data_IF_324234571505
#
_entry.id   IF_324234571505
#
_cell.length_a   1.000
_cell.length_b   1.000
_cell.length_c   1.000
_cell.angle_alpha   90.00
_cell.angle_beta   90.00
_cell.angle_gamma   90.00
#
_symmetry.space_group_name_H-M   'P 1'
#
loop_
_entity.id
_entity.type
_entity.pdbx_description
1 polymer ?
#
# COMPACT_ATOMS: atom_id res chain seq x y z
N UNK A 1 -17.18 -2.59 4.83
CA UNK A 1 -16.53 -3.54 3.83
C UNK A 1 -17.41 -3.76 3.45
N UNK A 2 -19.16 -4.20 2.97
CA UNK A 2 -20.19 -4.49 2.28
C UNK A 2 -20.24 -3.17 0.97
N UNK A 3 -20.81 -2.08 2.34
CA UNK A 3 -21.57 -1.45 1.31
C UNK A 3 -20.13 -0.72 0.35
N UNK A 4 -19.01 -0.73 0.54
CA UNK A 4 -17.72 -0.35 -0.35
C UNK A 4 -17.77 -1.30 -1.86
N UNK A 5 -17.81 -2.53 -1.55
CA UNK A 5 -17.61 -3.54 -2.82
C UNK A 5 -18.91 -3.17 -4.16
N UNK A 6 -20.30 -3.24 -3.89
CA UNK A 6 -20.45 -2.35 -4.95
C UNK A 6 -20.89 -1.36 -5.41
N UNK A 7 -19.97 -0.04 -4.90
CA UNK A 7 -19.30 1.34 -5.51
C UNK A 7 -18.15 0.79 -6.45
N UNK A 8 -17.36 -0.52 -6.40
CA UNK A 8 -16.19 -0.49 -6.78
C UNK A 8 -16.84 -1.18 -8.17
N UNK A 9 -17.71 -2.06 -8.02
CA UNK A 9 -18.28 -2.99 -9.57
C UNK A 9 -18.99 -1.99 -10.12
N UNK A 10 -19.06 -0.76 -10.12
CA UNK A 10 -20.17 0.31 -11.03
C UNK A 10 -19.03 1.16 -11.71
N UNK A 11 -17.96 1.23 -11.20
CA UNK A 11 -16.84 1.77 -12.31
C UNK A 11 -16.41 0.86 -13.45
N UNK A 12 -16.28 -0.71 -13.19
CA UNK A 12 -15.98 -1.64 -14.15
C UNK A 12 -16.73 -1.45 -16.11
N UNK A 13 -17.89 -1.57 -15.71
CA UNK A 13 -17.95 -0.85 -17.44
C UNK A 13 -17.16 0.01 -17.99
N UNK A 14 -16.91 1.01 -17.86
CA UNK A 14 -15.81 2.03 -17.85
C UNK A 14 -15.19 1.86 -18.38
N UNK A 15 -14.24 0.54 -17.49
CA UNK A 15 -13.21 -0.11 -17.30
C UNK A 15 -13.14 -0.94 -18.61
N UNK A 16 -13.98 -1.49 -19.12
CA UNK A 16 -14.32 -2.43 -19.90
C UNK A 16 -14.03 -2.14 -21.05
N UNK A 17 -14.41 -0.75 -20.96
CA UNK A 17 -14.74 -0.10 -23.05
C UNK A 17 -13.60 0.30 -23.08
N UNK A 18 -12.59 1.21 -21.82
CA UNK A 18 -11.44 1.52 -22.64
C UNK A 18 -10.47 0.51 -22.96
N UNK A 19 -10.59 -0.54 -21.73
CA UNK A 19 -9.42 -1.37 -22.14
C UNK A 19 -9.66 -2.03 -23.41
N UNK A 20 -10.76 -2.11 -24.34
CA UNK A 20 -11.58 -2.87 -25.65
C UNK A 20 -10.75 -1.65 -25.87
N UNK A 21 -11.10 -0.47 -26.51
CA UNK A 21 -10.31 0.55 -26.94
C UNK A 21 -8.41 0.45 -27.08
N UNK A 22 -7.82 0.45 -25.59
CA UNK A 22 -6.78 0.53 -25.98
C UNK A 22 -6.13 -1.02 -27.06
N UNK A 23 -6.87 -2.28 -26.60
CA UNK A 23 -6.17 -3.19 -27.55
C UNK A 23 -6.92 -3.49 -28.77
N UNK A 24 -7.83 -2.62 -28.87
CA UNK A 24 -8.20 -2.29 -30.25
C UNK A 24 -7.02 -1.63 -30.97
N UNK A 25 -6.18 -0.37 -30.28
CA UNK A 25 -5.74 0.42 -30.66
C UNK A 25 -6.06 2.00 -30.83
N UNK A 26 -7.16 2.24 -30.47
CA UNK A 26 -7.95 3.35 -30.46
C UNK A 26 -7.31 4.27 -29.15
N UNK A 27 -6.90 3.61 -28.45
CA UNK A 27 -6.74 4.70 -27.31
C UNK A 27 -4.70 4.47 -27.36
N UNK A 28 -3.99 5.97 -27.29
CA UNK A 28 -3.00 6.10 -26.61
C UNK A 28 -2.49 5.36 -25.07
N UNK A 29 -1.26 4.79 -25.43
CA UNK A 29 -0.77 4.26 -24.39
C UNK A 29 -0.15 5.03 -22.67
N UNK A 30 -0.01 6.56 -23.16
CA UNK A 30 -0.07 7.24 -21.82
C UNK A 30 -1.18 7.58 -21.17
N UNK A 31 -2.26 8.06 -22.06
CA UNK A 31 -3.73 7.74 -21.77
C UNK A 31 -4.90 6.80 -20.95
N UNK A 32 -4.04 5.42 -21.11
CA UNK A 32 -4.30 4.08 -21.01
C UNK A 32 -3.95 3.87 -19.61
N UNK A 33 -2.21 4.48 -19.36
CA UNK A 33 -1.64 4.14 -18.24
C UNK A 33 -2.40 5.21 -17.59
N UNK A 34 -2.50 6.36 -17.26
CA UNK A 34 -3.40 7.35 -16.78
C UNK A 34 -4.46 6.60 -16.11
N UNK A 35 -5.12 6.11 -17.12
CA UNK A 35 -6.72 5.75 -16.50
C UNK A 35 -6.47 4.12 -16.05
N UNK A 36 -5.80 3.15 -16.06
CA UNK A 36 -6.02 1.79 -16.04
C UNK A 36 -5.72 1.96 -14.37
N UNK A 37 -4.32 2.86 -14.02
CA UNK A 37 -3.64 2.91 -12.90
C UNK A 37 -4.65 3.16 -11.77
N UNK A 38 -6.06 3.41 -12.23
CA UNK A 38 -6.75 3.77 -10.91
C UNK A 38 -7.52 2.27 -10.58
N UNK A 39 -7.20 1.62 -11.39
CA UNK A 39 -8.35 0.18 -11.12
C UNK A 39 -6.99 -0.93 -10.95
N UNK A 40 -5.42 -0.38 -10.61
CA UNK A 40 -4.69 -0.91 -10.22
C UNK A 40 -4.34 -2.45 -11.46
N UNK A 41 -4.41 -1.86 -12.77
CA UNK A 41 -3.76 -2.54 -13.91
C UNK A 41 -3.38 -1.34 -14.42
N UNK A 42 -1.77 -2.33 -15.06
CA UNK A 42 -1.21 -1.59 -16.67
C UNK A 42 -0.64 -2.80 -17.48
N UNK A 43 -0.92 -1.89 -19.07
CA UNK A 43 -0.34 -2.54 -19.90
C UNK A 43 1.07 -2.53 -19.68
N UNK A 44 1.72 -3.75 -20.30
CA UNK A 44 3.23 -4.44 -20.00
C UNK A 44 3.42 -3.77 -20.98
N UNK A 45 5.22 -3.81 -20.94
CA UNK A 45 6.24 -3.30 -22.17
C UNK A 45 5.35 -3.81 -23.57
N UNK A 46 5.44 -3.37 -24.31
CA UNK A 46 5.11 -4.12 -25.70
C UNK A 46 3.41 -4.37 -26.24
N UNK A 47 2.77 -3.69 -25.01
CA UNK A 47 1.14 -3.17 -25.50
C UNK A 47 0.24 -4.39 -25.58
N UNK A 48 0.91 -5.59 -25.08
CA UNK A 48 -0.13 -6.79 -25.83
C UNK A 48 -0.67 -7.60 -24.19
N UNK A 49 -0.24 -7.25 -23.41
CA UNK A 49 -0.34 -7.69 -22.07
C UNK A 49 -0.51 -7.25 -20.90
N UNK A 50 -0.95 -7.27 -19.64
CA UNK A 50 -1.70 -6.39 -18.62
C UNK A 50 -0.90 -7.25 -17.54
N UNK A 51 -0.55 -6.38 -16.69
CA UNK A 51 -0.76 -6.77 -15.17
C UNK A 51 -1.86 -6.02 -14.21
N UNK A 52 -2.33 -7.13 -13.25
CA UNK A 52 -3.30 -6.59 -11.98
C UNK A 52 -2.65 -6.53 -11.34
N UNK A 53 -3.06 -6.14 -10.20
CA UNK A 53 -2.52 -5.67 -8.39
C UNK A 53 -3.74 -6.16 -7.38
N UNK A 54 -3.39 -7.03 -6.67
CA UNK A 54 -5.02 -7.20 -6.04
C UNK A 54 -3.98 -6.69 -4.74
N UNK A 55 -4.67 -5.73 -3.64
CA UNK A 55 -4.60 -5.14 -2.54
C UNK A 55 -4.81 -6.24 -1.31
N UNK A 56 -3.54 -6.33 -1.01
CA UNK A 56 -4.05 -7.30 0.45
C UNK A 56 -3.48 -6.42 1.75
N UNK A 57 -4.73 -6.28 2.28
CA UNK A 57 -5.22 -4.94 3.53
C UNK A 57 -3.97 -5.56 4.43
N UNK A 58 -3.02 -4.62 4.87
CA UNK A 58 -1.85 -4.87 5.79
C UNK A 58 -0.76 -5.69 5.58
N UNK A 59 -1.11 -6.52 4.77
CA UNK A 59 0.12 -7.49 3.77
C UNK A 59 -0.90 -9.01 4.54
N UNK A 60 -2.12 -8.79 5.21
CA UNK A 60 -2.78 -9.96 5.52
C UNK A 60 -3.49 -10.52 4.58
N UNK A 61 -3.12 -12.17 4.19
CA UNK A 61 -3.46 -13.08 3.45
C UNK A 61 -4.09 -14.03 3.89
N UNK A 62 -5.20 -14.59 4.11
CA UNK A 62 -6.74 -14.98 4.99
C UNK A 62 -6.22 -16.46 4.16
N UNK A 63 -6.70 -17.76 4.52
CA UNK A 63 -6.92 -19.03 3.80
C UNK A 63 -7.50 -18.82 2.61
N UNK A 64 -8.40 -18.13 2.95
CA UNK A 64 -9.55 -17.48 1.56
C UNK A 64 -9.25 -16.87 0.38
N UNK A 65 -8.37 -15.87 0.82
CA UNK A 65 -7.34 -14.84 -0.09
C UNK A 65 -6.87 -15.66 -1.10
N UNK A 66 -5.86 -16.65 0.06
CA UNK A 66 -4.75 -17.77 -0.38
C UNK A 66 -5.67 -18.91 -1.48
N UNK A 67 -6.73 -18.82 -1.54
CA UNK A 67 -7.88 -20.00 -1.87
C UNK A 67 -8.03 -19.29 -3.10
N UNK A 68 -8.45 -18.30 -3.00
CA UNK A 68 -8.98 -17.03 -4.22
C UNK A 68 -7.50 -17.33 -5.25
N UNK A 69 -6.31 -17.10 -4.98
CA UNK A 69 -5.31 -16.30 -5.87
C UNK A 69 -5.26 -17.70 -6.53
N UNK A 70 -5.22 -19.06 -5.74
CA UNK A 70 -4.58 -20.50 -6.19
C UNK A 70 -6.04 -20.83 -7.17
N UNK A 71 -7.22 -20.27 -7.13
CA UNK A 71 -8.61 -20.77 -7.88
C UNK A 71 -8.14 -19.77 -9.16
N UNK A 72 -7.80 -18.49 -9.38
CA UNK A 72 -7.43 -17.36 -10.29
C UNK A 72 -6.32 -18.05 -11.19
N UNK A 73 -5.28 -18.08 -10.65
CA UNK A 73 -4.17 -19.12 -11.20
C UNK A 73 -4.70 -20.29 -11.91
N UNK A 74 -5.31 -21.11 -11.45
CA UNK A 74 -5.93 -21.86 -12.41
C UNK A 74 -6.77 -22.23 -13.26
N UNK A 75 -7.88 -21.13 -13.05
CA UNK A 75 -9.12 -20.58 -13.68
C UNK A 75 -8.89 -19.62 -15.18
N UNK A 76 -7.89 -19.04 -14.93
CA UNK A 76 -7.44 -17.66 -15.92
C UNK A 76 -5.90 -18.29 -16.43
N UNK A 77 -5.36 -19.31 -16.43
CA UNK A 77 -4.40 -19.77 -16.79
C UNK A 77 -2.85 -19.08 -16.60
N UNK A 78 -2.98 -17.83 -15.01
CA UNK A 78 -1.86 -17.38 -14.49
C UNK A 78 -0.41 -17.74 -14.82
N UNK A 79 0.53 -17.45 -15.46
CA UNK A 79 2.03 -18.00 -16.04
C UNK A 79 2.48 -17.06 -14.80
N UNK A 80 2.73 -15.78 -14.30
CA UNK A 80 3.13 -15.41 -13.54
C UNK A 80 2.52 -14.01 -12.35
N UNK A 81 3.24 -14.27 -11.18
CA UNK A 81 2.86 -13.89 -10.32
C UNK A 81 4.07 -13.40 -9.23
N UNK A 82 3.91 -11.80 -8.60
CA UNK A 82 4.55 -11.20 -7.96
C UNK A 82 4.49 -11.12 -6.66
N UNK A 83 4.56 -11.33 -5.38
CA UNK A 83 4.88 -10.47 -4.46
C UNK A 83 5.02 -9.19 -4.62
N UNK A 84 4.81 -7.89 -3.99
CA UNK A 84 5.43 -6.97 -3.61
C UNK A 84 6.38 -6.37 -2.64
N UNK A 85 6.99 -5.82 -2.20
CA UNK A 85 7.30 -4.77 -1.58
C UNK A 85 6.07 -3.73 -0.22
N UNK A 86 5.78 -3.67 -1.01
CA UNK A 86 4.27 -3.09 -1.26
C UNK A 86 2.92 -4.05 -0.39
N UNK A 87 3.52 -5.42 0.08
CA UNK A 87 2.47 -6.72 0.57
C UNK A 87 1.34 -6.66 -0.24
N UNK A 88 1.58 -6.88 -1.63
CA UNK A 88 0.26 -7.16 -2.80
C UNK A 88 0.90 -7.96 -3.68
N UNK A 89 -0.32 -8.79 -4.43
CA UNK A 89 -0.29 -9.71 -5.40
C UNK A 89 -0.43 -8.95 -6.64
N UNK A 90 0.11 -9.32 -7.47
CA UNK A 90 0.27 -8.97 -8.82
C UNK A 90 0.54 -10.47 -10.00
N UNK A 91 -0.34 -10.33 -10.98
CA UNK A 91 -0.53 -11.17 -11.89
C UNK A 91 -0.02 -10.78 -12.84
N UNK A 92 0.64 -10.99 -13.91
CA UNK A 92 1.42 -10.46 -14.98
C UNK A 92 1.15 -11.41 -16.39
N UNK A 93 1.54 -10.69 -17.27
CA UNK A 93 1.17 -11.45 -18.52
C UNK A 93 -0.68 -11.57 -18.54
N UNK A 94 -1.21 -10.93 -18.46
CA UNK A 94 -2.96 -11.31 -18.55
C UNK A 94 -3.51 -10.57 -20.27
N UNK A 95 -4.26 -10.98 -20.99
CA UNK A 95 -5.13 -10.64 -22.06
C UNK A 95 -6.04 -9.94 -20.96
N UNK A 96 -6.67 -9.48 -22.27
CA UNK A 96 -7.90 -8.43 -21.74
C UNK A 96 -9.01 -8.94 -21.35
N UNK A 97 -9.53 -10.58 -20.85
CA UNK A 97 -10.68 -11.55 -20.82
C UNK A 97 -10.22 -12.08 -19.62
N UNK A 98 -8.62 -12.12 -19.14
CA UNK A 98 -7.94 -12.27 -17.66
C UNK A 98 -8.23 -11.20 -17.11
N UNK A 99 -7.67 -9.88 -17.57
CA UNK A 99 -8.16 -8.66 -16.43
C UNK A 99 -9.26 -8.67 -15.80
N UNK A 100 -10.62 -8.56 -17.06
CA UNK A 100 -11.81 -8.40 -16.17
C UNK A 100 -12.07 -9.56 -15.21
N UNK A 101 -12.15 -10.44 -15.83
CA UNK A 101 -12.59 -11.97 -14.76
C UNK A 101 -11.82 -11.60 -13.61
N UNK A 102 -10.83 -11.72 -13.79
CA UNK A 102 -10.08 -11.44 -12.46
C UNK A 102 -10.37 -10.93 -11.28
N UNK A 103 -10.42 -9.10 -11.89
CA UNK A 103 -10.74 -7.64 -11.11
C UNK A 103 -12.53 -8.20 -10.57
N UNK A 104 -13.07 -9.05 -11.29
CA UNK A 104 -14.54 -8.89 -11.15
C UNK A 104 -14.84 -9.60 -9.78
N UNK A 105 -14.28 -10.96 -10.32
CA UNK A 105 -14.46 -12.46 -8.92
C UNK A 105 -13.34 -11.74 -7.70
N UNK A 106 -12.38 -10.87 -8.08
CA UNK A 106 -11.15 -10.36 -6.81
C UNK A 106 -12.58 -9.20 -5.95
N UNK A 107 -12.93 -8.77 -6.61
CA UNK A 107 -14.11 -7.44 -5.88
C UNK A 107 -15.22 -8.48 -5.19
N UNK A 108 -15.93 -9.95 -5.69
CA UNK A 108 -16.55 -10.61 -4.97
C UNK A 108 -15.62 -10.91 -3.64
N UNK A 109 -14.93 -11.46 -3.75
CA UNK A 109 -13.91 -11.91 -3.06
C UNK A 109 -13.90 -11.08 -1.78
N UNK A 110 -13.61 -9.69 -1.99
CA UNK A 110 -13.25 -8.28 -1.09
C UNK A 110 -12.01 -8.43 -1.09
N UNK A 111 -11.49 -8.47 -2.54
CA UNK A 111 -10.03 -8.26 -2.94
C UNK A 111 -9.97 -6.80 -3.61
N UNK A 112 -9.64 -5.91 -2.89
CA UNK A 112 -9.60 -4.51 -3.97
C UNK A 112 -8.43 -4.55 -4.71
N UNK A 113 -8.73 -4.10 -6.21
CA UNK A 113 -7.99 -3.83 -7.04
C UNK A 113 -7.30 -2.23 -7.11
N UNK A 114 -8.66 -1.49 -7.12
CA UNK A 114 -8.76 0.04 -6.86
C UNK A 114 -7.74 0.84 -6.38
N UNK A 115 -6.91 1.93 -6.85
CA UNK A 115 -5.61 2.70 -6.24
C UNK A 115 -4.21 1.93 -6.34
N UNK A 116 -4.66 0.79 -6.75
CA UNK A 116 -3.52 -0.27 -6.89
C UNK A 116 -1.85 0.33 -7.84
N UNK A 117 -2.85 1.12 -8.70
CA UNK A 117 -1.71 1.71 -9.32
C UNK A 117 -2.16 3.31 -8.99
N UNK A 118 -1.27 4.02 -10.50
CA UNK A 118 -1.59 5.76 -10.13
C UNK A 118 -0.86 6.31 -9.16
N UNK A 119 -1.63 7.49 -8.92
CA UNK A 119 -1.39 8.64 -8.09
C UNK A 119 -2.26 8.70 -6.63
N UNK A 120 -2.83 7.35 -5.91
CA UNK A 120 -3.83 6.97 -5.00
C UNK A 120 -2.81 6.14 -3.61
N UNK A 121 -3.17 6.25 -2.79
CA UNK A 121 -3.11 5.53 -1.81
C UNK A 121 -3.25 4.26 -1.60
N UNK A 122 -1.76 3.35 -1.24
CA UNK A 122 -1.09 2.09 -1.77
C UNK A 122 -1.75 1.32 -0.61
N UNK A 123 -1.35 0.10 -0.82
CA UNK A 123 -1.49 -0.49 0.39
C UNK A 123 -0.49 -0.42 1.33
N UNK A 124 -1.29 -0.32 2.91
CA UNK A 124 -0.72 0.00 4.25
C UNK A 124 -0.14 -1.57 4.01
N UNK A 125 1.51 -1.46 4.67
CA UNK A 125 2.06 -2.15 4.79
C UNK A 125 2.31 -2.80 6.51
N UNK A 126 2.53 -3.80 7.29
CA UNK A 126 2.81 -4.24 8.58
C UNK A 126 3.88 -5.08 8.22
N UNK A 127 4.69 -5.06 9.18
CA UNK A 127 5.38 -5.93 9.74
C UNK A 127 5.06 -7.20 9.62
N UNK A 128 5.61 -8.44 8.89
CA UNK A 128 4.95 -9.46 8.64
C UNK A 128 5.33 -10.62 9.52
N UNK A 129 5.59 -10.08 10.68
CA UNK A 129 5.59 -10.60 11.82
C UNK A 129 4.97 -10.46 12.68
N UNK A 130 4.01 -9.42 12.78
CA UNK A 130 3.58 -8.80 13.70
C UNK A 130 2.15 -9.41 14.30
N UNK A 131 2.04 -10.05 15.31
CA UNK A 131 1.21 -10.41 16.15
C UNK A 131 1.96 -11.51 16.18
N UNK A 132 2.70 -12.50 15.97
CA UNK A 132 4.10 -13.30 16.36
C UNK A 132 4.93 -13.78 16.70
N UNK A 133 5.84 -12.27 16.52
CA UNK A 133 7.48 -11.87 16.76
C UNK A 133 7.30 -11.76 18.23
N UNK A 134 8.27 -12.52 18.91
CA UNK A 134 8.78 -12.59 20.36
C UNK A 134 9.42 -11.22 20.51
N UNK A 135 9.56 -10.98 19.92
CA UNK A 135 10.34 -9.63 20.60
C UNK A 135 9.75 -8.12 20.19
N UNK A 136 8.78 -8.41 19.54
CA UNK A 136 7.90 -6.95 18.60
C UNK A 136 7.61 -6.29 20.49
N UNK A 137 6.90 -5.50 20.23
CA UNK A 137 6.76 -3.99 21.14
C UNK A 137 5.04 -4.60 21.16
N UNK A 138 4.02 -4.58 20.35
CA UNK A 138 3.12 -4.73 20.19
C UNK A 138 2.23 -5.26 18.57
N UNK A 139 1.43 -6.16 19.02
CA UNK A 139 0.52 -6.31 17.61
C UNK A 139 0.00 -5.29 16.72
N UNK A 140 0.71 -4.54 15.49
CA UNK A 140 0.15 -2.82 14.91
C UNK A 140 -0.87 -3.81 13.56
N UNK A 141 -0.90 -5.16 13.53
CA UNK A 141 -1.88 -5.81 12.35
C UNK A 141 -3.31 -4.82 12.93
N UNK A 142 -3.69 -5.13 13.68
CA UNK A 142 -5.23 -4.66 13.32
C UNK A 142 -5.34 -3.21 13.38
N UNK A 143 -3.96 -2.24 13.74
CA UNK A 143 -4.47 -1.24 13.29
C UNK A 143 -4.08 -0.67 12.12
N UNK A 144 -3.19 -1.45 11.33
CA UNK A 144 -2.80 -1.48 10.25
C UNK A 144 -3.67 -2.04 8.80
N UNK A 145 -4.71 -2.40 9.51
CA UNK A 145 -5.94 -2.96 8.84
C UNK A 145 -7.09 -1.64 8.59
N UNK A 146 -7.12 -1.23 9.59
CA UNK A 146 -8.21 0.11 10.11
C UNK A 146 -7.34 0.94 8.92
N UNK A 147 -6.31 1.78 9.53
CA UNK A 147 -5.92 2.49 8.40
C UNK A 147 -5.58 2.19 6.75
N UNK A 148 -5.75 0.84 6.47
CA UNK A 148 -5.92 0.16 5.09
C UNK A 148 -7.54 0.67 4.52
N UNK A 149 -8.23 0.21 5.27
CA UNK A 149 -9.72 0.72 5.44
C UNK A 149 -10.22 2.01 5.01
N UNK A 150 -9.43 2.80 6.03
CA UNK A 150 -9.63 4.48 5.93
C UNK A 150 -9.24 5.23 4.63
N UNK A 151 -7.71 4.33 4.28
CA UNK A 151 -6.90 4.94 3.03
C UNK A 151 -7.42 4.91 1.66
N UNK A 152 -8.69 3.84 1.78
CA UNK A 152 -9.54 3.57 1.01
C UNK A 152 -10.18 4.46 0.20
N UNK A 153 -10.97 5.03 1.42
CA UNK A 153 -12.04 6.44 1.00
C UNK A 153 -11.63 7.66 0.18
N UNK A 154 -9.68 7.52 0.25
CA UNK A 154 -9.21 8.95 -0.58
C UNK A 154 -9.25 8.24 -1.83
N UNK A 155 -9.50 7.04 -2.43
CA UNK A 155 -9.34 6.61 -3.79
C UNK A 155 -10.34 7.67 -4.51
N UNK A 156 -11.27 7.85 -4.32
CA UNK A 156 -12.58 8.29 -5.13
C UNK A 156 -11.93 9.91 -4.59
N UNK A 157 -11.67 10.30 -3.80
CA UNK A 157 -11.20 11.74 -3.36
C UNK A 157 -10.33 12.34 -4.65
N UNK A 158 -9.90 13.98 -4.23
CA UNK A 158 -9.37 14.26 -4.95
C UNK A 158 -7.90 14.10 -5.21
N UNK A 159 -7.77 14.29 -6.52
CA UNK A 159 -6.10 13.99 -7.18
C UNK A 159 -4.78 14.27 -6.04
N UNK A 160 -4.23 13.80 -5.87
CA UNK A 160 -2.78 13.54 -5.58
C UNK A 160 -2.02 14.05 -6.35
N UNK A 161 -0.35 14.62 -5.83
CA UNK A 161 0.64 14.43 -6.55
C UNK A 161 1.35 13.57 -7.23
N UNK A 162 1.70 12.64 -6.16
CA UNK A 162 1.71 11.05 -6.61
C UNK A 162 1.14 10.15 -5.45
N UNK A 163 1.96 8.50 -5.47
CA UNK A 163 1.23 7.51 -4.85
C UNK A 163 1.63 7.95 -3.39
N UNK A 164 0.73 7.90 -2.28
CA UNK A 164 1.21 7.73 -1.01
C UNK A 164 1.05 6.51 -0.23
N UNK A 165 2.40 5.84 0.65
CA UNK A 165 2.78 4.91 0.98
C UNK A 165 2.42 4.55 2.66
N UNK A 166 1.64 4.32 3.48
CA UNK A 166 1.81 4.20 4.95
C UNK A 166 2.61 2.44 4.98
N UNK A 167 3.21 2.37 6.15
CA UNK A 167 4.07 1.60 7.10
C UNK A 167 3.49 1.49 8.65
N UNK A 168 3.82 0.23 8.77
CA UNK A 168 3.62 0.25 10.64
C UNK A 168 4.41 -0.96 10.48
N UNK A 169 5.41 -0.51 11.94
CA UNK A 169 6.66 -1.37 12.31
C UNK A 169 5.92 -1.93 13.94
N UNK A 170 6.35 -3.30 14.31
CA UNK A 170 6.15 -3.33 15.50
C UNK A 170 7.17 -3.51 16.32
N UNK A 171 8.15 -3.65 15.80
CA UNK A 171 9.77 -3.62 17.24
C UNK A 171 10.78 -2.89 16.26
N UNK A 172 11.71 -3.00 17.24
CA UNK A 172 13.12 -2.44 16.81
C UNK A 172 13.93 -2.54 15.43
N UNK A 173 13.30 -3.43 15.10
CA UNK A 173 13.53 -4.05 13.51
C UNK A 173 13.32 -3.66 12.25
N UNK A 174 12.28 -2.81 12.44
CA UNK A 174 11.90 -1.48 11.94
C UNK A 174 11.48 -2.15 10.35
N UNK A 175 11.08 -3.46 10.64
CA UNK A 175 10.85 -4.07 8.98
C UNK A 175 10.19 -3.72 7.98
N UNK A 176 9.17 -2.86 8.35
CA UNK A 176 8.82 -2.03 7.23
C UNK A 176 9.54 -0.94 6.79
N UNK A 177 10.39 -0.49 7.37
CA UNK A 177 10.86 0.97 7.57
C UNK A 177 10.30 2.13 7.64
N UNK A 178 9.22 2.09 8.59
CA UNK A 178 8.66 3.15 8.97
C UNK A 178 9.27 4.38 9.07
N UNK A 179 10.37 4.66 9.11
CA UNK A 179 10.81 5.58 9.50
C UNK A 179 11.43 6.38 7.96
N UNK A 180 11.25 5.71 6.89
CA UNK A 180 11.62 6.10 5.77
C UNK A 180 10.22 5.63 4.60
N UNK A 181 9.22 6.06 5.64
CA UNK A 181 7.63 5.69 4.55
C UNK A 181 7.03 6.90 4.05
N UNK A 182 6.36 7.43 3.03
CA UNK A 182 6.17 8.97 3.14
C UNK A 182 4.97 8.83 4.43
N UNK A 183 4.41 8.16 5.21
CA UNK A 183 3.98 8.06 6.30
C UNK A 183 4.17 6.55 7.45
N UNK A 184 5.01 6.63 8.40
CA UNK A 184 4.91 5.66 8.93
C UNK A 184 4.91 5.70 10.43
N UNK A 185 4.23 4.53 10.91
CA UNK A 185 3.87 4.50 12.29
C UNK A 185 4.73 3.53 13.11
N UNK A 186 6.04 3.56 13.87
CA UNK A 186 6.62 2.62 14.84
C UNK A 186 6.27 2.75 16.38
N UNK A 187 6.22 1.36 16.63
CA UNK A 187 5.91 0.71 17.76
C UNK A 187 6.66 1.20 18.72
N UNK A 188 6.36 1.76 20.59
CA UNK A 188 6.68 1.75 21.60
C UNK A 188 6.74 0.84 22.43
N UNK A 189 7.67 0.74 23.25
CA UNK A 189 7.85 -0.44 24.65
C UNK A 189 6.19 -0.08 25.53
N UNK A 190 5.86 1.08 25.50
CA UNK A 190 4.52 1.83 26.23
C UNK A 190 3.09 1.83 25.53
N UNK A 191 3.48 0.47 23.94
CA UNK A 191 1.92 0.54 23.79
C UNK A 191 1.54 1.77 22.68
N UNK A 192 2.51 2.58 22.74
CA UNK A 192 2.41 3.76 21.85
C UNK A 192 2.81 3.84 20.36
N UNK A 193 2.28 4.60 19.30
CA UNK A 193 3.48 4.74 18.30
C UNK A 193 3.99 6.23 17.99
N UNK A 194 5.26 5.94 17.39
CA UNK A 194 6.16 7.64 16.91
C UNK A 194 5.46 7.46 15.21
N UNK A 195 5.30 8.90 14.80
CA UNK A 195 4.83 9.12 13.69
C UNK A 195 6.14 9.67 12.78
N UNK A 196 6.53 9.05 11.60
CA UNK A 196 7.65 9.29 10.59
C UNK A 196 6.80 10.04 9.68
N UNK A 197 7.14 11.12 9.06
CA UNK A 197 6.40 11.46 7.48
C UNK A 197 7.49 12.18 6.44
N UNK A 198 6.56 12.06 5.28
CA UNK A 198 7.66 12.59 4.23
C UNK A 198 9.16 12.04 4.16
N UNK A 199 9.45 10.57 4.56
CA UNK A 199 10.27 10.14 4.07
C UNK A 199 10.76 9.28 2.78
N UNK A 200 11.77 8.37 2.35
CA UNK A 200 11.65 7.95 0.81
C UNK A 200 13.39 7.14 1.07
N UNK A 201 12.84 5.61 -0.06
CA UNK A 201 13.98 5.24 -0.12
C UNK A 201 13.98 5.19 -1.82
N UNK A 202 14.59 4.68 -2.53
CA UNK A 202 15.00 4.80 -3.86
C UNK A 202 16.03 6.05 -4.53
N UNK A 203 16.08 6.61 -4.98
CA UNK A 203 17.33 6.92 -5.74
C UNK A 203 18.02 8.31 -4.92
N UNK A 204 17.08 8.93 -4.29
CA UNK A 204 17.13 9.94 -3.48
C UNK A 204 16.77 9.58 -1.89
N UNK A 205 17.62 8.86 -1.31
CA UNK A 205 16.87 8.32 0.06
C UNK A 205 16.63 9.67 0.82
N UNK A 206 15.55 9.62 1.84
CA UNK A 206 15.31 10.65 2.77
C UNK A 206 14.63 10.03 4.23
N UNK A 207 15.36 10.42 5.31
CA UNK A 207 14.35 9.90 6.39
C UNK A 207 12.91 11.02 6.61
N UNK A 208 12.14 9.58 6.84
CA UNK A 208 10.84 10.89 7.49
C UNK A 208 11.77 11.84 8.59
N UNK A 209 10.61 12.85 8.52
CA UNK A 209 10.72 13.60 10.01
C UNK A 209 9.45 12.83 11.19
N UNK A 210 10.05 12.66 11.84
CA UNK A 210 9.48 12.61 13.03
C UNK A 210 8.41 13.74 13.81
N UNK A 211 7.29 13.85 13.29
CA UNK A 211 6.21 14.65 13.47
C UNK A 211 5.25 14.55 14.86
N UNK A 212 5.26 13.22 15.29
CA UNK A 212 5.08 13.48 16.37
C UNK A 212 5.59 11.76 17.89
N UNK A 213 5.72 12.24 18.45
CA UNK A 213 6.05 11.13 19.32
C UNK A 213 5.06 10.59 20.60
N UNK A 214 4.90 9.28 20.88
CA UNK A 214 4.07 8.42 21.30
C UNK A 214 2.78 8.82 21.25
N UNK A 215 1.77 9.27 20.71
CA UNK A 215 0.87 8.85 19.88
C UNK A 215 -0.29 7.77 20.10
N UNK A 216 -1.31 7.88 20.75
CA UNK A 216 -2.43 6.71 20.62
C UNK A 216 -2.41 5.64 19.71
N UNK A 217 -2.52 4.14 19.74
CA UNK A 217 -3.14 3.46 18.26
C UNK A 217 -4.72 4.24 18.05
N UNK A 218 -5.40 4.88 18.51
CA UNK A 218 -6.61 5.24 18.51
C UNK A 218 -6.59 6.37 17.31
N UNK A 219 -5.47 6.79 17.30
CA UNK A 219 -5.63 7.88 16.86
C UNK A 219 -5.01 8.30 14.87
N UNK A 220 -4.43 7.13 14.45
CA UNK A 220 -3.62 6.84 13.97
C UNK A 220 -4.12 7.73 12.38
N UNK A 221 -6.02 7.51 12.60
CA UNK A 221 -6.84 8.03 11.38
C UNK A 221 -6.47 9.65 11.16
N UNK A 222 -6.15 10.21 12.12
CA UNK A 222 -5.61 11.49 11.74
C UNK A 222 -4.31 12.41 11.66
N UNK A 223 -3.47 11.35 11.84
CA UNK A 223 -2.06 11.48 10.98
C UNK A 223 -2.47 11.35 9.94
N UNK A 224 -2.84 10.44 9.38
CA UNK A 224 -2.84 9.80 7.35
C UNK A 224 -4.13 10.99 7.25
N UNK A 225 -5.11 11.18 7.90
CA UNK A 225 -5.69 12.53 6.69
C UNK A 225 -4.96 13.87 7.10
N UNK A 226 -4.25 14.16 8.09
CA UNK A 226 -3.44 15.49 8.25
C UNK A 226 -2.07 15.28 6.90
N UNK A 227 -1.83 13.92 7.22
CA UNK A 227 -0.36 13.84 5.56
C UNK A 227 -1.17 13.66 4.38
N UNK A 228 -2.36 13.18 4.23
CA UNK A 228 -2.89 13.48 2.84
C UNK A 228 -3.49 14.69 2.90
N UNK A 229 -3.70 15.49 3.67
CA UNK A 229 -3.90 16.99 3.45
C UNK A 229 -2.41 17.78 3.29
N UNK A 230 -1.56 17.51 3.68
CA UNK A 230 -0.18 17.81 3.53
C UNK A 230 0.47 17.67 2.02
N UNK A 231 0.27 16.45 1.85
CA UNK A 231 0.70 16.16 0.56
C UNK A 231 -0.07 16.68 -0.43
N UNK A 232 -1.23 17.24 -0.06
CA UNK A 232 -1.93 17.58 -1.56
C UNK A 232 -1.46 19.42 -1.58
N UNK A 233 -1.85 19.71 -0.42
CA UNK A 233 -1.09 21.06 -0.37
C UNK A 233 -0.17 21.54 -0.43
N UNK A 234 1.22 20.93 -0.54
CA UNK A 234 2.45 21.29 -0.77
C UNK A 234 3.07 20.24 -1.44
N UNK A 235 2.39 19.05 -1.92
CA UNK A 235 3.39 18.28 -2.86
C UNK A 235 3.67 19.01 -4.35
N UNK A 236 4.28 18.18 -5.32
CA UNK A 236 4.63 18.77 -6.51
C UNK A 236 3.97 18.33 -7.62
N UNK A 237 3.09 19.00 -8.09
CA UNK A 237 1.87 18.55 -9.12
C UNK A 237 2.86 18.81 -10.69
N UNK A 238 3.50 19.54 -10.92
CA UNK A 238 4.26 20.07 -12.29
C UNK A 238 4.83 18.72 -12.34
N UNK A 239 6.15 18.64 -11.55
CA UNK A 239 7.40 17.85 -11.99
C UNK A 239 7.34 16.71 -10.71
N UNK A 240 6.83 15.83 -12.09
CA UNK A 240 6.93 14.30 -11.25
C UNK A 240 8.05 13.51 -11.12
N UNK A 241 8.92 14.20 -11.04
CA UNK A 241 10.20 13.32 -10.62
C UNK A 241 10.70 13.83 -9.12
N UNK A 242 9.90 15.17 -9.01
CA UNK A 242 10.04 16.01 -7.50
C UNK A 242 8.47 15.40 -6.62
N UNK A 243 7.72 14.52 -7.48
CA UNK A 243 6.48 14.44 -6.89
C UNK A 243 6.03 13.86 -5.34
N UNK A 244 7.51 12.90 -4.91
CA UNK A 244 7.00 12.22 -3.93
C UNK A 244 7.52 13.23 -2.93
N UNK A 245 6.58 12.56 -1.45
CA UNK A 245 6.53 13.41 -0.41
C UNK A 245 7.87 13.48 0.18
N UNK A 246 9.10 13.08 0.35
CA UNK A 246 10.56 13.24 0.77
C UNK A 246 10.78 14.73 0.29
N UNK A 247 10.28 15.09 -0.98
CA UNK A 247 10.90 16.80 -1.74
C UNK A 247 10.36 17.74 -0.53
N UNK A 248 9.23 17.38 -0.03
CA UNK A 248 8.54 18.28 0.43
C UNK A 248 9.61 18.71 1.23
N UNK A 249 10.41 18.29 2.16
CA UNK A 249 11.03 18.73 3.54
C UNK A 249 11.66 19.60 2.54
N UNK A 250 12.79 19.49 1.41
CA UNK A 250 13.13 20.61 0.55
C UNK A 250 12.54 22.07 0.20
N UNK A 251 11.44 21.47 -0.49
CA UNK A 251 10.67 23.01 -0.78
C UNK A 251 9.74 23.30 -0.01
N UNK A 252 10.11 23.30 1.12
CA UNK A 252 9.46 23.88 2.03
C UNK A 252 10.55 24.00 3.50
N UNK A 253 11.79 24.09 2.78
CA UNK A 253 13.10 24.90 3.45
C UNK A 253 13.33 24.06 4.98
N UNK A 254 13.35 22.80 4.94
CA UNK A 254 13.94 21.50 5.77
C UNK A 254 13.03 21.27 6.76
N UNK A 255 13.35 20.33 7.55
CA UNK A 255 12.48 19.06 8.54
C UNK A 255 11.63 19.88 9.27
N UNK A 256 11.93 21.15 9.81
CA UNK A 256 11.42 21.70 11.41
C UNK A 256 10.06 22.78 10.18
N UNK A 257 10.42 23.04 9.27
CA UNK A 257 9.61 23.56 8.29
C UNK A 257 8.30 22.76 8.16
N UNK A 258 8.62 21.91 7.46
CA UNK A 258 8.10 20.54 6.84
C UNK A 258 6.94 19.91 8.34
N UNK A 259 7.76 19.81 9.39
CA UNK A 259 7.23 19.28 10.66
C UNK A 259 5.94 20.38 11.08
N UNK A 260 6.35 21.55 11.20
CA UNK A 260 4.95 22.76 11.16
C UNK A 260 4.24 22.88 10.47
N UNK A 261 4.39 22.91 9.07
CA UNK A 261 3.05 22.52 8.12
C UNK A 261 2.04 20.84 8.42
N UNK A 262 3.04 20.21 8.59
CA UNK A 262 1.80 19.10 8.87
C UNK A 262 1.38 18.91 10.10
N UNK A 263 1.91 19.71 11.73
CA UNK A 263 1.17 19.51 12.66
C UNK A 263 -0.06 20.93 12.36
N UNK A 264 0.16 21.84 11.83
CA UNK A 264 -0.95 22.88 11.18
C UNK A 264 -1.89 22.12 10.41
N UNK A 265 -1.82 21.10 9.78
CA UNK A 265 -2.73 20.14 9.30
C UNK A 265 -3.25 19.37 9.91
N UNK A 266 -2.39 18.85 10.90
CA UNK A 266 -2.98 18.09 11.76
C UNK A 266 -4.01 18.50 13.05
N UNK A 267 -3.75 20.12 13.12
CA UNK A 267 -4.44 20.66 14.19
C UNK A 267 -5.84 21.23 13.12
N UNK A 268 -6.06 21.25 12.40
CA UNK A 268 -6.94 21.92 11.01
C UNK A 268 -8.19 20.43 10.75
N UNK A 269 -7.17 19.32 11.11
CA UNK A 269 -8.09 17.92 11.09
C UNK A 269 -8.59 17.43 12.43
N UNK A 270 -7.92 17.71 13.32
CA UNK A 270 -9.08 17.67 14.96
C UNK A 270 -9.61 19.15 14.69
N UNK A 271 -9.33 20.46 14.60
CA UNK A 271 -10.73 21.25 14.37
C UNK A 271 -11.65 21.22 13.95
N UNK A 272 -11.57 20.26 12.65
CA UNK A 272 -12.97 20.08 12.19
C UNK A 272 -14.00 19.08 12.63
N UNK A 273 -13.97 18.83 13.98
CA UNK A 273 -14.94 18.20 14.74
C UNK A 273 -15.22 16.30 14.37
N UNK A 274 -14.32 16.22 13.13
CA UNK A 274 -15.00 14.75 12.67
C UNK A 274 -14.08 13.63 13.65
N UNK A 275 -15.11 12.70 14.14
CA UNK A 275 -14.23 11.53 14.70
C UNK A 275 -13.38 10.69 13.95
N UNK A 276 -12.56 10.36 14.13
CA UNK A 276 -11.89 9.75 13.71
C UNK A 276 -10.85 8.35 14.25
N UNK A 277 -11.29 8.77 15.51
CA UNK A 277 -10.98 8.19 16.36
C UNK A 277 -11.29 6.23 16.25
N UNK A 278 -10.25 5.33 15.80
CA UNK A 278 -10.43 3.81 15.70
C UNK A 278 -10.64 3.25 16.68
N UNK A 279 -11.36 1.92 16.70
CA UNK A 279 -11.08 1.12 17.45
C UNK A 279 -10.86 -0.14 16.70
N UNK A 280 -9.93 -0.95 16.84
CA UNK A 280 -9.19 -1.86 16.35
C UNK A 280 -9.35 -3.44 17.26
N UNK A 281 -10.09 -4.60 16.83
CA UNK A 281 -10.09 -5.81 17.97
C UNK A 281 -8.32 -6.30 17.83
N UNK A 282 -8.10 -6.08 18.93
CA UNK A 282 -6.87 -6.51 19.38
C UNK A 282 -6.57 -8.14 20.04
N UNK A 283 -6.66 -8.77 18.76
CA UNK A 283 -6.43 -10.35 19.53
C UNK A 283 -5.57 -10.70 20.31
N UNK A 284 -5.25 -10.83 21.93
CA UNK A 284 -4.18 -11.64 22.31
C UNK A 284 -3.70 -13.26 21.85
N UNK A 285 -3.13 -13.48 21.38
CA UNK A 285 -2.58 -14.30 20.43
C UNK A 285 -1.41 -14.70 21.72
N UNK A 286 -1.83 -16.52 22.30
CA UNK A 286 -0.57 -16.93 23.15
C UNK A 286 0.29 -17.34 22.25
N UNK A 287 1.93 -16.31 22.04
CA UNK A 287 2.88 -16.73 21.64
C UNK A 287 3.64 -17.90 22.37
N UNK A 288 3.20 -19.12 21.31
CA UNK A 288 3.88 -20.71 21.64
C UNK A 288 5.33 -20.91 20.76
N UNK A 289 6.11 -20.79 21.86
CA UNK A 289 7.43 -21.05 20.86
C UNK A 289 8.40 -19.87 20.85
N UNK A 290 9.50 -20.15 20.59
CA UNK A 290 10.36 -19.61 20.92
C UNK A 290 11.24 -18.65 19.50
N UNK A 291 10.13 -18.87 18.50
CA UNK A 291 9.98 -18.57 16.98
C UNK A 291 11.53 -18.85 16.52
N UNK A 292 12.05 -19.67 16.99
CA UNK A 292 13.13 -20.51 16.55
C UNK A 292 12.89 -21.57 15.40
N UNK A 293 11.53 -22.27 15.96
CA UNK A 293 10.91 -23.21 14.66
C UNK A 293 10.85 -21.99 13.40
N UNK A 294 10.57 -21.41 13.17
CA UNK A 294 10.14 -20.54 12.24
C UNK A 294 11.55 -20.39 11.11
N UNK A 295 12.68 -20.36 12.14
CA UNK A 295 14.10 -20.02 10.97
C UNK A 295 14.61 -21.32 10.15
N UNK A 296 13.46 -22.37 10.38
CA UNK A 296 14.03 -23.97 9.66
C UNK A 296 12.74 -24.22 8.72
N UNK A 297 12.20 -23.37 8.69
CA UNK A 297 11.32 -23.53 7.33
C UNK A 297 12.14 -22.95 6.05
N UNK A 298 12.83 -24.08 5.24
CA UNK A 298 14.04 -23.72 4.36
C UNK A 298 12.74 -23.84 3.00
N UNK A 299 12.18 -22.80 2.28
CA UNK A 299 11.35 -23.20 1.23
C UNK A 299 12.29 -23.47 0.23
N UNK A 300 12.23 -24.18 -0.11
CA UNK A 300 13.34 -24.48 -1.31
C UNK A 300 12.41 -24.26 -2.71
N UNK A 301 12.73 -23.29 -3.62
CA UNK A 301 12.09 -22.74 -4.74
C UNK A 301 12.33 -24.18 -5.55
N UNK A 302 11.13 -24.21 -5.47
CA UNK A 302 10.93 -25.48 -7.08
C UNK A 302 11.52 -24.80 -8.22
N UNK A 303 11.24 -23.75 -8.63
CA UNK A 303 12.19 -23.18 -9.81
C UNK A 303 13.42 -22.27 -9.51
N UNK A 304 14.31 -22.35 -10.12
CA UNK A 304 15.11 -21.03 -10.29
C UNK A 304 15.05 -19.63 -11.11
N UNK A 305 13.64 -19.53 -11.82
CA UNK A 305 12.91 -18.49 -12.47
C UNK A 305 12.47 -17.74 -11.42
N UNK A 306 11.53 -18.29 -10.07
CA UNK A 306 10.89 -17.66 -9.26
C UNK A 306 11.70 -16.71 -8.04
N UNK A 307 13.58 -17.54 -7.79
CA UNK A 307 14.34 -16.57 -7.00
C UNK A 307 14.77 -15.23 -7.57
N UNK A 308 15.22 -15.47 -9.12
CA UNK A 308 15.50 -14.36 -9.77
C UNK A 308 15.02 -13.06 -9.52
N UNK A 309 13.33 -13.22 -10.07
CA UNK A 309 12.67 -12.28 -10.06
C UNK A 309 12.88 -11.06 -8.59
N UNK A 310 12.56 -12.09 -7.25
CA UNK A 310 12.87 -12.11 -5.61
C UNK A 310 13.84 -10.96 -5.43
N UNK A 311 15.40 -11.59 -6.39
CA UNK A 311 16.43 -11.06 -6.02
C UNK A 311 16.68 -10.33 -6.29
N UNK A 312 16.69 -9.97 -7.94
CA UNK A 312 16.39 -8.60 -8.88
C UNK A 312 16.01 -7.28 -8.53
N UNK A 313 14.62 -7.52 -7.51
CA UNK A 313 13.82 -6.39 -7.19
C UNK A 313 14.60 -5.55 -6.05
N UNK A 314 15.23 -6.32 -4.92
CA UNK A 314 16.02 -5.51 -3.79
C UNK A 314 17.40 -4.78 -4.66
N UNK A 315 17.94 -6.07 -5.19
CA UNK A 315 19.23 -5.12 -5.94
C UNK A 315 19.07 -3.91 -6.56
N UNK A 316 17.71 -3.50 -6.80
CA UNK A 316 17.64 -2.32 -7.83
C UNK A 316 16.92 -0.93 -7.08
N UNK A 317 16.97 -1.74 -6.15
CA UNK A 317 17.09 -0.54 -4.30
C UNK A 317 18.30 -0.34 -4.70
N UNK A 318 19.25 -1.41 -4.64
CA UNK A 318 20.60 -0.92 -4.01
C UNK A 318 21.25 0.16 -4.96
N UNK A 319 21.19 -0.18 -5.96
CA UNK A 319 21.88 -0.04 -7.12
C UNK A 319 21.30 1.91 -7.40
#
# INVERSE_FOLDING_TARGET
MKKNQENWKQDLPEFREKTAAFYAGEMDKGAYKGFSGYYGSYAQKGGTASMLRLRMTAGQVTKEKMAFVARMIQEYQVKKMHFTTCQTIQFHDLNQEQVFGVMEQALDAGIITMGGGGDYPRNVMCSPLSGTEKDEYFDVLPWAREAGEYLLTFIKAEKMPRKLKVGFSNSPKNMTHATYRDLGFAARPDGLFDVYSAGGLGNNPCFGVLVAEGIKPEEICYYIKAMWLTFRAYGNYENRAKARTRYMQESLGGPEAYKNAFLEKLQQVRESGEDLTVQAVVTEIEKKGDGSEISDVRVTPQKQELSLIHISEPTRLAL
#
